data_IF_064084653095
#
_entry.id   IF_064084653095
#
_cell.length_a   1.000
_cell.length_b   1.000
_cell.length_c   1.000
_cell.angle_alpha   90.00
_cell.angle_beta   90.00
_cell.angle_gamma   90.00
#
_symmetry.space_group_name_H-M   'P 1'
#
loop_
_entity.id
_entity.type
_entity.pdbx_description
1 polymer ?
#
# COMPACT_ATOMS: atom_id res chain seq x y z
N UNK A 1 -31.86 -30.05 11.30
CA UNK A 1 -31.52 -29.33 10.17
C UNK A 1 -30.06 -28.63 10.30
N UNK A 2 -29.23 -29.24 9.47
CA UNK A 2 -27.37 -29.08 10.22
C UNK A 2 -27.22 -27.62 9.01
N UNK A 3 -26.78 -26.65 9.67
CA UNK A 3 -26.39 -25.76 9.17
C UNK A 3 -24.80 -25.70 8.76
N UNK A 4 -24.39 -25.80 7.75
CA UNK A 4 -22.82 -26.15 7.17
C UNK A 4 -22.24 -24.08 7.44
N UNK A 5 -21.28 -24.35 8.32
CA UNK A 5 -20.80 -23.05 7.64
C UNK A 5 -20.30 -23.23 6.70
N UNK A 6 -20.04 -23.23 5.48
CA UNK A 6 -19.21 -22.92 4.59
C UNK A 6 -18.23 -21.99 4.43
N UNK A 7 -16.91 -22.43 4.89
CA UNK A 7 -15.69 -21.42 4.72
C UNK A 7 -15.63 -21.36 3.05
N UNK A 8 -15.77 -20.24 3.12
CA UNK A 8 -15.87 -19.11 1.61
C UNK A 8 -14.39 -19.84 1.57
N UNK A 9 -14.56 -20.37 0.19
CA UNK A 9 -13.23 -20.79 -0.58
C UNK A 9 -12.79 -19.49 -1.10
N UNK A 10 -11.21 -19.66 -1.28
CA UNK A 10 -11.03 -18.38 -2.06
C UNK A 10 -11.70 -18.28 -3.34
N UNK A 11 -11.97 -17.22 -3.98
CA UNK A 11 -12.74 -16.64 -5.03
C UNK A 11 -11.33 -16.80 -5.94
N UNK A 12 -10.45 -17.78 -6.62
CA UNK A 12 -9.90 -18.22 -7.51
C UNK A 12 -10.30 -17.65 -8.68
N UNK A 13 -11.27 -17.08 -9.06
CA UNK A 13 -11.56 -16.07 -10.16
C UNK A 13 -10.92 -14.79 -10.17
N UNK A 14 -9.40 -14.60 -10.04
CA UNK A 14 -8.56 -13.71 -10.56
C UNK A 14 -8.87 -13.96 -12.18
N UNK A 15 -9.98 -12.66 -12.83
CA UNK A 15 -10.27 -12.63 -14.14
C UNK A 15 -8.65 -12.65 -14.82
N UNK A 16 -8.60 -13.37 -15.91
CA UNK A 16 -7.64 -13.30 -16.40
C UNK A 16 -6.88 -11.93 -16.75
N UNK A 17 -6.44 -11.33 -16.43
CA UNK A 17 -5.89 -9.38 -17.10
C UNK A 17 -5.34 -10.59 -18.44
N UNK A 18 -6.00 -9.95 -18.87
CA UNK A 18 -6.07 -9.62 -20.45
C UNK A 18 -4.73 -9.57 -21.02
N UNK A 19 -3.94 -9.65 -21.56
CA UNK A 19 -2.53 -9.38 -21.55
C UNK A 19 -2.52 -8.22 -22.60
N UNK A 20 -2.51 -7.08 -22.07
CA UNK A 20 -2.54 -6.21 -22.65
C UNK A 20 -1.48 -5.54 -23.25
N UNK A 21 -0.95 -6.03 -24.13
CA UNK A 21 0.75 -5.96 -24.46
C UNK A 21 1.14 -4.40 -24.15
N UNK A 22 2.41 -4.97 -23.55
CA UNK A 22 3.40 -3.83 -23.08
C UNK A 22 3.58 -2.77 -24.15
N UNK A 23 3.10 -1.49 -23.63
CA UNK A 23 3.02 -0.44 -24.71
C UNK A 23 4.14 0.50 -23.61
N UNK A 24 5.18 0.77 -24.23
CA UNK A 24 6.12 1.34 -23.57
C UNK A 24 5.72 3.42 -23.60
N UNK A 25 5.17 3.75 -22.87
CA UNK A 25 5.71 5.74 -22.72
C UNK A 25 6.89 5.92 -23.30
N UNK A 26 6.10 6.96 -24.18
CA UNK A 26 7.40 8.16 -24.92
C UNK A 26 7.61 9.15 -23.97
N UNK A 27 8.58 8.81 -22.84
CA UNK A 27 9.37 9.41 -21.72
C UNK A 27 9.23 10.99 -22.02
N UNK A 28 9.91 11.56 -23.26
CA UNK A 28 10.63 12.64 -23.27
C UNK A 28 9.70 13.58 -24.54
N UNK A 29 8.21 12.73 -24.79
CA UNK A 29 7.22 13.57 -25.07
C UNK A 29 6.25 13.87 -23.99
N UNK A 30 7.01 13.67 -22.47
CA UNK A 30 5.79 13.91 -21.32
C UNK A 30 6.39 15.74 -21.07
N UNK A 31 5.21 16.47 -20.82
CA UNK A 31 5.20 17.77 -21.02
C UNK A 31 6.41 18.09 -19.39
N UNK A 32 6.19 17.57 -18.71
CA UNK A 32 7.03 17.12 -16.93
C UNK A 32 8.73 17.08 -17.54
N UNK A 33 9.00 15.96 -18.53
CA UNK A 33 10.38 15.31 -19.17
C UNK A 33 10.87 16.60 -19.81
N UNK A 34 10.05 17.33 -20.81
CA UNK A 34 10.71 18.04 -21.73
C UNK A 34 11.17 19.59 -20.65
N UNK A 35 9.64 20.22 -19.52
CA UNK A 35 10.17 21.25 -18.37
C UNK A 35 11.44 20.85 -17.46
N UNK A 36 11.66 19.77 -17.23
CA UNK A 36 12.38 19.31 -16.41
C UNK A 36 14.01 19.64 -17.36
N UNK A 37 14.03 18.79 -18.67
CA UNK A 37 15.34 18.96 -19.58
C UNK A 37 15.58 19.69 -19.57
N UNK A 38 14.82 21.06 -20.12
CA UNK A 38 14.42 22.33 -20.65
C UNK A 38 15.68 23.66 -19.13
N UNK A 39 14.89 23.12 -18.30
CA UNK A 39 15.30 24.10 -17.23
C UNK A 39 16.02 23.61 -16.07
N UNK A 40 16.53 22.56 -15.81
CA UNK A 40 17.08 21.52 -14.52
C UNK A 40 18.56 22.44 -14.32
N UNK A 41 19.34 22.49 -15.40
CA UNK A 41 20.83 23.17 -14.89
C UNK A 41 20.70 24.88 -14.52
N UNK A 42 19.29 25.69 -15.50
CA UNK A 42 18.96 26.96 -15.19
C UNK A 42 18.49 26.85 -13.70
N UNK A 43 17.66 26.05 -12.92
CA UNK A 43 16.88 25.73 -11.58
C UNK A 43 18.51 25.70 -10.82
N UNK A 44 19.18 24.76 -11.06
CA UNK A 44 20.35 24.35 -10.12
C UNK A 44 21.01 25.60 -10.11
N UNK A 45 21.66 26.12 -10.96
CA UNK A 45 22.25 27.68 -11.64
C UNK A 45 21.54 28.60 -10.45
N UNK A 46 20.47 28.77 -10.48
CA UNK A 46 19.79 30.15 -9.53
C UNK A 46 19.85 29.89 -7.93
N UNK A 47 19.55 28.43 -7.95
CA UNK A 47 18.84 28.10 -6.27
C UNK A 47 20.53 28.51 -5.85
N UNK A 48 21.89 27.52 -6.57
CA UNK A 48 23.25 28.02 -6.01
C UNK A 48 23.92 29.49 -5.77
N UNK A 49 23.05 30.57 -6.45
CA UNK A 49 22.98 31.83 -6.27
C UNK A 49 22.57 32.23 -4.84
N UNK A 50 21.14 31.93 -5.11
CA UNK A 50 20.52 32.30 -3.88
C UNK A 50 20.76 32.06 -2.34
N UNK A 51 21.16 30.51 -2.28
CA UNK A 51 21.58 29.74 -1.28
C UNK A 51 22.99 29.00 -1.27
N UNK A 52 23.97 29.62 -0.48
CA UNK A 52 25.30 29.03 -0.20
C UNK A 52 25.24 27.39 -0.32
N UNK A 53 24.32 27.16 0.44
CA UNK A 53 23.92 25.70 0.66
C UNK A 53 23.45 24.93 -0.12
N UNK A 54 22.91 25.89 -1.44
CA UNK A 54 21.95 25.12 -2.64
C UNK A 54 21.15 24.02 -2.37
N UNK A 55 20.64 23.26 -3.64
CA UNK A 55 20.11 22.15 -3.58
C UNK A 55 20.64 21.22 -2.62
N UNK A 56 20.01 20.45 -2.12
CA UNK A 56 20.35 18.55 -1.24
C UNK A 56 20.71 18.11 -2.35
N UNK A 57 21.89 17.36 -2.24
CA UNK A 57 22.16 16.58 -3.64
C UNK A 57 21.10 15.42 -4.06
N UNK A 58 20.59 14.87 -2.59
CA UNK A 58 19.93 13.79 -3.18
C UNK A 58 18.75 14.10 -4.19
N UNK A 59 18.41 15.77 -3.93
CA UNK A 59 16.66 16.39 -5.28
C UNK A 59 17.92 16.37 -6.29
N UNK A 60 19.00 16.85 -6.48
CA UNK A 60 19.81 16.70 -7.90
C UNK A 60 19.57 15.69 -8.46
N UNK A 61 19.87 14.42 -7.97
CA UNK A 61 20.46 13.34 -8.07
C UNK A 61 18.59 12.70 -8.86
N UNK A 62 17.60 12.95 -8.01
CA UNK A 62 16.29 12.50 -8.45
C UNK A 62 16.07 13.33 -9.62
N UNK A 63 15.93 14.75 -9.85
CA UNK A 63 16.21 15.72 -11.43
C UNK A 63 16.72 14.47 -12.33
N UNK A 64 18.12 14.16 -12.47
CA UNK A 64 19.23 13.82 -13.14
C UNK A 64 18.65 12.27 -13.59
N UNK A 65 18.43 11.51 -12.41
CA UNK A 65 17.75 9.96 -12.21
C UNK A 65 16.06 10.10 -13.03
N UNK A 66 15.21 11.14 -13.26
CA UNK A 66 14.32 11.07 -13.69
C UNK A 66 13.84 11.52 -15.49
N UNK A 67 15.04 12.05 -15.87
CA UNK A 67 15.18 12.10 -17.14
C UNK A 67 16.07 11.25 -17.60
N UNK A 68 16.76 10.17 -16.82
CA UNK A 68 17.21 8.84 -17.76
C UNK A 68 16.20 7.79 -17.21
N UNK A 69 14.67 7.88 -16.96
CA UNK A 69 13.65 7.15 -16.65
C UNK A 69 12.87 7.29 -18.43
N UNK A 70 13.09 5.32 -18.27
CA UNK A 70 12.00 5.44 -19.68
C UNK A 70 12.57 5.91 -21.09
N UNK A 71 14.18 6.14 -20.73
CA UNK A 71 15.12 6.80 -22.06
C UNK A 71 15.30 5.53 -23.02
N UNK A 72 14.82 5.17 -24.34
CA UNK A 72 15.76 3.99 -24.33
C UNK A 72 16.90 4.04 -25.30
N UNK A 73 17.37 5.04 -25.41
CA UNK A 73 18.76 5.09 -25.69
C UNK A 73 19.63 5.48 -24.39
N UNK A 74 19.27 5.11 -23.55
CA UNK A 74 20.16 5.22 -21.78
C UNK A 74 19.95 3.43 -21.97
N UNK A 75 19.26 2.31 -21.29
CA UNK A 75 19.21 0.89 -21.30
C UNK A 75 17.28 0.50 -21.41
N UNK A 76 17.41 -0.25 -22.17
CA UNK A 76 16.37 -1.70 -21.72
C UNK A 76 16.54 -3.01 -21.09
N UNK A 77 15.31 -3.64 -20.89
CA UNK A 77 15.40 -5.25 -20.68
C UNK A 77 14.71 -5.65 -22.07
N UNK A 78 15.18 -6.91 -21.86
CA UNK A 78 14.34 -7.86 -23.51
C UNK A 78 13.71 -9.14 -22.43
N UNK A 79 12.61 -9.19 -22.68
CA UNK A 79 12.07 -10.10 -22.26
C UNK A 79 11.11 -10.92 -23.25
N UNK A 80 11.71 -12.43 -23.65
CA UNK A 80 11.28 -13.48 -24.35
C UNK A 80 10.38 -14.70 -23.86
N UNK A 81 9.04 -14.81 -24.36
CA UNK A 81 8.54 -16.02 -23.94
C UNK A 81 9.51 -17.59 -23.88
N UNK A 82 9.05 -18.13 -23.50
CA UNK A 82 10.05 -19.83 -23.48
C UNK A 82 9.50 -20.47 -25.10
N UNK A 83 8.34 -19.94 -25.45
CA UNK A 83 7.93 -20.55 -27.07
C UNK A 83 8.84 -19.92 -28.13
N UNK A 84 9.54 -18.60 -27.97
CA UNK A 84 9.74 -17.97 -29.12
C UNK A 84 9.43 -17.09 -29.57
N UNK A 85 8.06 -16.96 -29.48
CA UNK A 85 6.80 -15.88 -30.25
C UNK A 85 6.69 -14.57 -30.10
N UNK A 86 7.07 -14.16 -28.56
CA UNK A 86 6.70 -13.00 -28.21
C UNK A 86 8.09 -12.27 -27.57
N UNK A 87 8.42 -11.09 -28.10
CA UNK A 87 9.25 -10.07 -27.27
C UNK A 87 9.26 -9.22 -27.15
N UNK A 88 9.25 -8.33 -25.60
CA UNK A 88 8.54 -7.08 -24.85
C UNK A 88 10.11 -6.33 -24.12
N UNK A 89 10.07 -5.17 -25.15
CA UNK A 89 11.25 -4.69 -24.45
C UNK A 89 10.33 -3.45 -23.53
N UNK A 90 11.46 -3.59 -22.24
CA UNK A 90 11.04 -2.22 -21.56
C UNK A 90 12.06 -1.74 -20.93
N UNK A 91 11.93 -0.05 -21.57
CA UNK A 91 13.21 1.01 -21.03
C UNK A 91 13.31 0.92 -19.40
N UNK A 92 14.53 1.01 -18.95
CA UNK A 92 14.98 1.37 -17.15
C UNK A 92 14.03 2.26 -17.00
N UNK A 93 13.63 2.02 -15.70
CA UNK A 93 12.98 2.71 -14.58
C UNK A 93 14.14 3.54 -14.01
N UNK A 94 14.24 4.65 -13.51
CA UNK A 94 14.83 5.36 -12.46
C UNK A 94 15.20 4.70 -10.80
N UNK A 95 13.70 3.79 -10.89
CA UNK A 95 13.45 3.40 -9.39
C UNK A 95 13.65 4.16 -8.28
N UNK A 96 13.68 5.54 -8.60
CA UNK A 96 13.54 6.51 -7.26
C UNK A 96 12.34 6.95 -6.96
N UNK A 97 12.68 7.86 -5.61
CA UNK A 97 11.31 7.52 -4.70
C UNK A 97 10.13 9.13 -4.65
N UNK A 98 11.22 10.45 -5.61
CA UNK A 98 10.43 11.37 -5.35
C UNK A 98 9.48 11.38 -6.95
N UNK A 99 9.56 12.19 -7.69
CA UNK A 99 8.52 13.03 -8.43
C UNK A 99 7.89 11.89 -9.45
N UNK A 100 9.20 11.39 -9.95
CA UNK A 100 8.65 10.18 -11.38
C UNK A 100 7.25 9.50 -11.26
N UNK A 101 6.29 9.87 -12.01
CA UNK A 101 5.24 9.53 -11.91
C UNK A 101 5.03 8.21 -12.28
N UNK A 102 5.71 7.68 -13.43
CA UNK A 102 5.93 6.02 -13.83
C UNK A 102 6.62 5.61 -12.48
N UNK A 103 7.55 5.94 -11.81
CA UNK A 103 7.89 4.62 -10.94
C UNK A 103 6.84 5.20 -9.83
N UNK A 104 6.45 6.10 -9.34
CA UNK A 104 5.58 6.40 -8.40
C UNK A 104 4.21 5.44 -8.30
N UNK A 105 3.63 5.86 -9.85
CA UNK A 105 2.46 4.95 -9.55
C UNK A 105 2.84 3.37 -9.76
N UNK A 106 3.93 2.49 -10.42
CA UNK A 106 4.31 1.29 -10.19
C UNK A 106 4.74 0.58 -8.65
N UNK A 107 5.32 1.48 -7.69
CA UNK A 107 5.16 1.54 -6.25
C UNK A 107 3.99 1.23 -5.84
N UNK A 108 2.83 2.53 -5.80
CA UNK A 108 1.48 2.81 -5.24
C UNK A 108 1.01 1.18 -6.15
N UNK A 109 0.98 1.02 -7.44
CA UNK A 109 0.14 -0.77 -7.70
C UNK A 109 0.76 -1.87 -7.02
N UNK A 110 2.18 -1.58 -6.88
CA UNK A 110 2.90 -2.73 -6.33
C UNK A 110 2.37 -2.69 -5.14
N UNK A 111 2.28 -1.78 -4.16
CA UNK A 111 1.81 -1.60 -2.59
C UNK A 111 0.59 -1.82 -2.58
N UNK A 112 -0.60 -1.32 -3.58
CA UNK A 112 -1.90 -1.73 -3.46
C UNK A 112 -1.86 -3.36 -3.40
N UNK A 113 -1.27 -4.06 -4.44
CA UNK A 113 -1.87 -5.45 -4.43
C UNK A 113 -1.14 -6.18 -3.07
N UNK A 114 -0.15 -5.72 -2.54
CA UNK A 114 0.70 -6.20 -1.52
C UNK A 114 -0.26 -6.04 -0.60
N UNK A 115 -0.96 -4.97 -0.12
CA UNK A 115 -2.49 -4.76 1.23
C UNK A 115 -3.58 -5.39 0.80
N UNK A 116 -3.73 -5.55 -0.67
CA UNK A 116 -5.05 -6.70 -0.95
C UNK A 116 -4.91 -7.97 -1.22
N UNK A 117 -3.66 -8.24 -1.42
CA UNK A 117 -3.32 -9.79 -1.13
C UNK A 117 -3.21 -10.76 0.00
N UNK A 118 -2.19 -9.81 0.68
CA UNK A 118 -1.28 -10.56 1.67
C UNK A 118 -1.89 -9.82 2.77
N UNK A 119 -2.23 -8.72 3.18
CA UNK A 119 -2.58 -7.54 4.74
C UNK A 119 -4.09 -7.90 4.89
N UNK A 120 -4.67 -7.33 4.07
CA UNK A 120 -6.02 -6.82 4.49
C UNK A 120 -6.89 -8.47 3.95
N UNK A 121 -7.49 -8.64 5.07
CA UNK A 121 -8.48 -9.29 5.73
C UNK A 121 -10.08 -9.42 4.72
N UNK A 122 -10.75 -10.47 4.29
CA UNK A 122 -11.67 -10.54 3.21
C UNK A 122 -12.85 -9.76 3.92
N UNK A 123 -13.08 -8.98 4.47
CA UNK A 123 -13.91 -8.18 5.33
C UNK A 123 -14.10 -6.93 4.80
N UNK A 124 -15.15 -6.26 4.86
CA UNK A 124 -15.59 -4.77 4.49
C UNK A 124 -14.72 -4.24 5.11
N UNK A 125 -13.31 -3.62 4.45
CA UNK A 125 -12.91 -2.51 4.53
C UNK A 125 -13.14 -1.19 4.81
N UNK A 126 -13.36 0.33 5.38
CA UNK A 126 -13.54 1.58 5.13
C UNK A 126 -12.01 2.22 5.19
N UNK A 127 -11.42 2.83 4.21
CA UNK A 127 -10.32 3.52 4.41
C UNK A 127 -10.82 5.26 4.80
N UNK A 128 -9.82 5.39 6.08
CA UNK A 128 -9.95 6.88 6.67
C UNK A 128 -8.56 7.50 6.31
N UNK A 129 -8.85 8.73 5.40
CA UNK A 129 -7.54 9.56 5.53
C UNK A 129 -8.08 10.64 6.25
N UNK A 130 -7.03 10.65 7.32
CA UNK A 130 -6.72 12.20 7.94
C UNK A 130 -5.38 13.25 7.61
N UNK A 131 -6.11 14.22 6.74
CA UNK A 131 -4.95 15.07 6.25
C UNK A 131 -4.95 16.33 7.48
N UNK A 132 -3.52 15.99 7.89
CA UNK A 132 -2.95 17.04 9.26
C UNK A 132 -2.47 18.65 8.34
N UNK A 133 -3.03 19.54 8.77
CA UNK A 133 -2.16 20.90 8.41
C UNK A 133 -0.65 20.55 9.26
N UNK A 134 0.15 21.24 8.35
CA UNK A 134 1.81 21.38 8.34
C UNK A 134 2.21 20.98 10.07
N UNK A 135 1.70 22.38 10.60
CA UNK A 135 2.11 22.33 11.79
C UNK A 135 1.40 21.63 12.79
N UNK A 136 0.50 20.63 12.39
CA UNK A 136 0.13 19.46 13.30
C UNK A 136 0.89 17.89 12.45
N UNK A 137 1.42 17.55 11.80
CA UNK A 137 2.18 16.78 11.52
C UNK A 137 3.42 16.47 12.60
N UNK A 138 3.58 15.25 12.56
CA UNK A 138 4.20 14.89 14.12
C UNK A 138 5.68 15.55 13.95
N UNK A 139 6.08 16.17 14.46
CA UNK A 139 7.18 16.69 14.56
C UNK A 139 8.14 15.92 15.13
N UNK A 140 9.21 15.20 14.57
CA UNK A 140 9.86 14.06 14.75
C UNK A 140 10.69 14.33 16.28
N UNK A 141 9.65 13.83 17.34
CA UNK A 141 10.55 13.34 18.83
C UNK A 141 11.97 13.24 18.48
N UNK A 142 13.22 13.45 19.44
CA UNK A 142 14.04 12.67 19.83
C UNK A 142 13.92 11.02 19.72
N UNK A 143 14.60 10.42 19.29
CA UNK A 143 14.45 8.78 19.18
C UNK A 143 14.51 8.41 21.02
N UNK A 144 13.46 7.55 21.66
CA UNK A 144 13.14 7.33 22.96
C UNK A 144 14.17 6.89 23.61
N UNK A 145 15.09 7.09 24.65
CA UNK A 145 15.95 6.40 25.39
C UNK A 145 15.58 5.35 25.47
N UNK A 146 16.49 3.84 25.96
CA UNK A 146 16.53 2.67 26.01
C UNK A 146 15.63 2.59 27.20
N UNK A 147 15.46 3.65 28.29
CA UNK A 147 15.08 3.42 29.68
C UNK A 147 13.59 3.57 29.12
N UNK A 148 13.14 4.60 28.52
CA UNK A 148 11.68 4.42 28.18
C UNK A 148 10.86 3.53 27.76
N UNK A 149 11.89 3.02 26.18
CA UNK A 149 11.36 2.03 25.84
C UNK A 149 11.05 0.69 26.71
N UNK A 150 12.15 0.38 28.13
CA UNK A 150 12.11 -0.57 28.12
C UNK A 150 10.69 -0.40 29.75
N UNK A 151 10.53 0.99 30.00
CA UNK A 151 9.51 1.17 30.61
C UNK A 151 7.89 0.79 29.85
N UNK A 152 8.16 1.02 28.88
CA UNK A 152 6.76 0.54 27.74
C UNK A 152 6.39 -0.31 27.79
N UNK A 153 8.27 -0.82 27.53
CA UNK A 153 7.79 -2.52 27.66
C UNK A 153 6.93 -3.59 29.07
N UNK A 154 7.61 -3.16 29.49
CA UNK A 154 7.35 -3.65 31.09
C UNK A 154 5.55 -3.49 31.37
N UNK A 155 5.34 -1.82 31.09
CA UNK A 155 4.21 -1.71 31.24
C UNK A 155 3.34 -2.85 30.29
N UNK A 156 3.33 -2.72 29.07
CA UNK A 156 2.32 -3.66 27.61
C UNK A 156 2.86 -5.10 28.45
N UNK A 157 3.63 -5.96 28.81
CA UNK A 157 4.10 -7.08 29.16
C UNK A 157 2.98 -6.94 30.74
N UNK A 158 3.27 -6.26 31.30
CA UNK A 158 2.19 -6.31 32.83
C UNK A 158 0.93 -6.11 32.66
N UNK A 159 0.06 -5.61 31.50
CA UNK A 159 -0.82 -4.96 31.01
C UNK A 159 -1.43 -6.44 30.35
N UNK A 160 -0.77 -6.77 29.42
CA UNK A 160 -0.93 -8.49 28.73
C UNK A 160 -1.00 -9.24 29.57
N UNK A 161 0.09 -9.76 30.70
CA UNK A 161 -0.18 -10.76 31.96
C UNK A 161 -1.45 -10.54 32.83
N UNK A 162 -2.18 -8.94 33.28
CA UNK A 162 -2.73 -8.70 33.86
C UNK A 162 -4.46 -9.12 32.81
N UNK A 163 -4.41 -9.28 31.38
CA UNK A 163 -5.61 -9.48 31.14
C UNK A 163 -5.73 -11.00 30.91
N UNK A 164 -4.89 -11.97 30.72
CA UNK A 164 -4.66 -12.87 30.27
C UNK A 164 -4.97 -13.87 31.51
N UNK A 165 -4.61 -13.13 33.57
CA UNK A 165 -5.01 -13.66 33.93
C UNK A 165 -6.15 -13.40 34.17
N UNK A 166 -7.09 -12.36 34.16
CA UNK A 166 -8.55 -11.75 33.85
C UNK A 166 -9.20 -13.05 33.00
N UNK A 167 -8.97 -12.76 32.15
CA UNK A 167 -9.29 -14.37 30.75
C UNK A 167 -9.37 -15.40 31.50
N UNK A 168 -8.02 -15.54 32.26
CA UNK A 168 -7.97 -17.29 32.63
C UNK A 168 -8.89 -17.26 33.86
N UNK A 169 -9.56 -16.40 34.68
CA UNK A 169 -10.46 -16.18 35.53
C UNK A 169 -11.71 -15.48 35.13
N UNK A 170 -11.89 -15.81 33.37
CA UNK A 170 -13.68 -16.42 33.24
C UNK A 170 -14.13 -17.89 33.43
N UNK A 171 -15.08 -18.24 34.36
CA UNK A 171 -15.74 -18.96 34.52
C UNK A 171 -16.12 -19.74 32.63
N UNK A 172 -15.61 -20.63 32.28
CA UNK A 172 -16.18 -21.11 31.31
C UNK A 172 -17.92 -20.99 31.42
N UNK A 173 -18.35 -20.25 30.47
CA UNK A 173 -19.82 -19.90 30.44
C UNK A 173 -20.35 -21.50 29.88
N UNK A 174 -20.73 -22.37 30.25
CA UNK A 174 -21.76 -23.26 30.20
C UNK A 174 -23.01 -22.43 29.56
N UNK A 175 -23.52 -22.95 28.07
CA UNK A 175 -24.37 -22.28 27.92
C UNK A 175 -25.15 -23.39 28.40
N UNK A 176 -26.28 -22.46 29.06
CA UNK A 176 -27.64 -23.60 29.42
C UNK A 176 -28.13 -23.72 28.36
N UNK A 177 -28.37 -24.93 27.84
CA UNK A 177 -29.71 -26.16 27.09
C UNK A 177 -30.89 -25.60 27.39
N UNK A 178 -31.41 -24.56 26.65
CA UNK A 178 -32.63 -24.39 26.62
C UNK A 178 -33.69 -25.74 25.81
N UNK A 179 -33.56 -26.72 26.50
CA UNK A 179 -34.87 -27.44 26.13
C UNK A 179 -36.02 -27.44 26.35
N UNK A 180 -36.48 -27.36 25.30
CA UNK A 180 -38.31 -28.17 24.93
C UNK A 180 -39.68 -26.98 25.02
N UNK A 181 -39.97 -27.24 24.58
CA UNK A 181 -41.28 -26.74 23.64
C UNK A 181 -42.28 -25.58 24.47
N UNK A 182 -43.39 -24.82 23.51
CA UNK A 182 -44.95 -25.14 23.14
C UNK A 182 -45.24 -23.82 22.63
N UNK A 183 -45.72 -23.91 21.34
CA UNK A 183 -46.86 -24.46 20.61
C UNK A 183 -47.87 -23.30 21.21
N UNK A 184 -48.62 -23.18 19.99
CA UNK A 184 -50.20 -22.21 19.85
C UNK A 184 -49.93 -20.61 19.47
N UNK A 185 -50.39 -20.10 18.96
CA UNK A 185 -51.41 -20.43 17.54
C UNK A 185 -51.68 -19.66 16.68
N UNK A 186 -52.26 -19.98 15.80
CA UNK A 186 -53.57 -19.40 14.81
C UNK A 186 -53.72 -17.81 15.08
N UNK A 187 -54.00 -16.99 13.73
CA UNK A 187 -54.76 -16.53 12.72
C UNK A 187 -54.50 -16.33 11.54
N UNK A 188 -54.42 -16.82 10.44
CA UNK A 188 -54.98 -16.02 9.04
C UNK A 188 -55.31 -14.48 9.12
N UNK A 189 -55.15 -14.49 7.60
CA UNK A 189 -55.93 -14.67 6.35
C UNK A 189 -55.12 -13.41 5.21
N UNK A 190 -55.61 -13.88 4.07
CA UNK A 190 -55.45 -13.88 2.50
C UNK A 190 -54.96 -12.31 2.18
N UNK A 191 -54.72 -11.99 0.98
CA UNK A 191 -53.99 -11.04 0.22
C UNK A 191 -54.48 -9.82 -0.43
N UNK A 192 -54.07 -8.76 -0.82
CA UNK A 192 -53.85 -8.25 -2.34
C UNK A 192 -52.89 -8.06 -2.95
#
# INVERSE_FOLDING_TARGET
MTAVCETAARDERRAPVASLGYTPRQAERTVLHQVVREHLETFLATTARADPAGLPAFLEQEFRGFLDCGIWSRDFARFQSDGGHAETLVPFSCKRRGFCPSCGGRRMAAGAAELVDHILPHVPVRQWVLSLPHALRFDPAPPPTDREVAHLLAAIRTRILRLLRRGACSPRRTRPTLSGERVLGLTSVLPD
#
